data_IF_143414878436
#
_entry.id   IF_143414878436
#
_cell.length_a   1.000
_cell.length_b   1.000
_cell.length_c   1.000
_cell.angle_alpha   90.00
_cell.angle_beta   90.00
_cell.angle_gamma   90.00
#
_symmetry.space_group_name_H-M   'P 1'
#
loop_
_entity.id
_entity.type
_entity.pdbx_description
1 polymer ?
#
# COMPACT_ATOMS: atom_id res chain seq x y z
N UNK A 1 -52.30 2.13 -13.40
CA UNK A 1 -51.13 0.81 -13.39
C UNK A 1 -50.76 1.12 -11.56
N UNK A 2 -51.44 0.75 -10.46
CA UNK A 2 -51.52 0.39 -9.04
C UNK A 2 -50.75 -0.11 -8.20
N UNK A 3 -50.59 -1.43 -9.07
CA UNK A 3 -49.17 -2.36 -8.00
C UNK A 3 -48.78 -3.05 -9.59
N UNK A 4 -47.47 -3.34 -9.33
CA UNK A 4 -46.54 -4.49 -10.07
C UNK A 4 -46.57 -5.94 -9.97
N UNK A 5 -47.11 -6.58 -11.08
CA UNK A 5 -47.34 -7.97 -10.98
C UNK A 5 -45.63 -8.63 -11.60
N UNK A 6 -45.03 -9.37 -10.89
CA UNK A 6 -43.59 -9.60 -11.30
C UNK A 6 -42.79 -9.13 -10.36
N UNK A 7 -42.13 -7.83 -10.38
CA UNK A 7 -41.33 -7.18 -9.33
C UNK A 7 -41.36 -7.26 -7.76
N UNK A 8 -42.54 -6.72 -7.55
CA UNK A 8 -43.23 -7.14 -6.31
C UNK A 8 -43.04 -8.82 -5.86
N UNK A 9 -43.61 -9.14 -6.48
CA UNK A 9 -42.96 -10.55 -5.73
C UNK A 9 -41.67 -11.32 -5.85
N UNK A 10 -40.87 -10.68 -6.61
CA UNK A 10 -39.30 -10.98 -6.78
C UNK A 10 -38.95 -10.16 -5.68
N UNK A 11 -39.42 -9.49 -5.17
CA UNK A 11 -38.82 -8.67 -4.15
C UNK A 11 -39.22 -9.72 -2.89
N UNK A 12 -40.19 -10.10 -2.64
CA UNK A 12 -40.46 -11.44 -1.51
C UNK A 12 -38.88 -12.19 -1.66
N UNK A 13 -38.53 -12.67 -2.55
CA UNK A 13 -37.49 -13.82 -2.04
C UNK A 13 -36.01 -12.94 -2.17
N UNK A 14 -35.74 -11.62 -2.89
CA UNK A 14 -34.71 -11.31 -3.13
C UNK A 14 -34.00 -10.16 -1.82
N UNK A 15 -35.18 -9.56 -1.32
CA UNK A 15 -34.64 -8.87 -0.02
C UNK A 15 -34.20 -9.25 1.04
N UNK A 16 -35.40 -10.79 1.57
CA UNK A 16 -34.86 -11.55 2.48
C UNK A 16 -33.71 -11.70 2.36
N UNK A 17 -33.50 -13.07 1.65
CA UNK A 17 -31.86 -13.43 1.33
C UNK A 17 -30.94 -12.53 1.42
N UNK A 18 -31.00 -11.23 0.61
CA UNK A 18 -30.02 -10.37 0.81
C UNK A 18 -29.72 -9.50 2.34
N UNK A 19 -30.36 -9.93 3.10
CA UNK A 19 -30.64 -9.66 4.57
C UNK A 19 -29.87 -10.52 4.69
N UNK A 20 -30.07 -11.67 4.81
CA UNK A 20 -29.39 -13.54 5.65
C UNK A 20 -27.89 -13.13 4.89
N UNK A 21 -27.81 -12.91 3.70
CA UNK A 21 -26.49 -13.11 2.96
C UNK A 21 -25.56 -12.13 3.64
N UNK A 22 -25.88 -10.46 3.86
CA UNK A 22 -25.32 -9.44 4.55
C UNK A 22 -25.05 -10.02 6.07
N UNK A 23 -25.91 -10.19 6.70
CA UNK A 23 -25.95 -10.11 8.57
C UNK A 23 -25.09 -11.22 8.62
N UNK A 24 -24.98 -12.64 7.50
CA UNK A 24 -23.86 -13.74 8.17
C UNK A 24 -22.83 -13.23 7.43
N UNK A 25 -22.46 -12.38 6.18
CA UNK A 25 -21.34 -11.62 5.76
C UNK A 25 -20.44 -10.83 7.13
N UNK A 26 -21.05 -10.57 7.53
CA UNK A 26 -20.78 -9.46 8.55
C UNK A 26 -20.96 -10.14 10.00
N UNK A 27 -21.65 -11.22 10.58
CA UNK A 27 -20.69 -12.07 11.78
C UNK A 27 -19.62 -12.92 11.37
N UNK A 28 -19.51 -13.11 10.35
CA UNK A 28 -18.02 -13.57 9.66
C UNK A 28 -17.03 -13.01 9.98
N UNK A 29 -17.38 -11.69 9.32
CA UNK A 29 -16.29 -10.63 9.58
C UNK A 29 -15.82 -10.36 10.61
N UNK A 30 -16.50 -10.18 11.35
CA UNK A 30 -16.43 -9.87 12.47
C UNK A 30 -15.78 -10.91 13.35
N UNK A 31 -15.95 -12.37 13.51
CA UNK A 31 -15.75 -13.55 14.06
C UNK A 31 -13.44 -12.97 13.27
N UNK A 32 -13.74 -13.04 12.39
CA UNK A 32 -12.57 -13.66 11.39
C UNK A 32 -11.42 -12.36 11.73
N UNK A 33 -12.12 -10.88 11.47
CA UNK A 33 -11.31 -9.85 12.59
C UNK A 33 -10.47 -9.85 14.28
N UNK A 34 -11.61 -10.04 14.89
CA UNK A 34 -11.86 -10.19 16.06
C UNK A 34 -10.19 -11.64 16.54
N UNK A 35 -10.38 -12.54 15.35
CA UNK A 35 -9.00 -13.41 16.05
C UNK A 35 -7.91 -13.38 14.97
N UNK A 36 -7.63 -12.13 14.28
CA UNK A 36 -6.53 -12.01 12.95
C UNK A 36 -5.34 -12.02 14.07
N UNK A 37 -5.07 -13.12 13.10
CA UNK A 37 -2.95 -13.32 13.47
C UNK A 37 -2.26 -12.77 12.74
N UNK A 38 -1.62 -11.51 12.90
CA UNK A 38 -0.38 -11.22 11.88
C UNK A 38 1.05 -11.77 12.15
N UNK A 39 1.51 -12.41 11.07
CA UNK A 39 3.17 -12.71 11.17
C UNK A 39 4.00 -11.64 10.69
N UNK A 40 4.40 -10.33 11.25
CA UNK A 40 5.07 -9.93 11.13
C UNK A 40 6.39 -10.04 10.20
N UNK A 41 6.85 -11.27 10.92
CA UNK A 41 8.50 -11.61 10.31
C UNK A 41 8.07 -11.93 8.85
N UNK A 42 6.95 -12.70 8.61
CA UNK A 42 6.38 -13.45 6.99
C UNK A 42 6.09 -12.25 6.46
N UNK A 43 5.52 -11.58 6.86
CA UNK A 43 5.47 -9.48 6.43
C UNK A 43 6.82 -9.37 5.44
N UNK A 44 7.77 -9.28 6.49
CA UNK A 44 9.24 -8.80 6.71
C UNK A 44 9.56 -9.58 5.10
N UNK A 45 9.42 -11.23 4.90
CA UNK A 45 10.39 -11.90 4.71
C UNK A 45 9.98 -11.67 3.43
N UNK A 46 8.34 -11.68 2.99
CA UNK A 46 7.48 -11.27 1.61
C UNK A 46 8.30 -9.76 1.29
N UNK A 47 8.48 -8.71 2.21
CA UNK A 47 9.34 -7.95 1.34
C UNK A 47 10.51 -8.22 0.81
N UNK A 48 10.92 -9.10 1.23
CA UNK A 48 12.43 -9.41 0.53
C UNK A 48 12.37 -9.64 -0.56
N UNK A 49 11.07 -10.77 -1.27
CA UNK A 49 11.03 -11.65 -1.77
C UNK A 49 11.79 -10.90 -3.28
N UNK A 50 11.71 -9.57 -3.51
CA UNK A 50 11.97 -9.12 -4.75
C UNK A 50 13.13 -8.46 -4.40
N UNK A 51 14.45 -8.88 -3.90
CA UNK A 51 15.86 -8.52 -3.74
C UNK A 51 15.60 -6.92 -3.45
N UNK A 52 15.00 -5.90 -2.88
CA UNK A 52 14.58 -4.74 -3.35
C UNK A 52 14.55 -3.67 -4.54
N UNK A 53 13.75 -5.13 -5.19
CA UNK A 53 13.58 -4.22 -6.39
C UNK A 53 11.78 -3.80 -6.65
N UNK A 54 11.01 -3.90 -5.33
CA UNK A 54 10.02 -3.64 -5.16
C UNK A 54 9.85 -1.98 -4.66
N UNK A 55 10.86 -1.41 -4.73
CA UNK A 55 11.31 -0.27 -3.69
C UNK A 55 12.11 0.59 -4.62
N UNK A 56 12.53 0.38 -5.89
CA UNK A 56 13.26 1.02 -6.66
C UNK A 56 13.14 2.53 -7.17
N UNK A 57 11.64 2.92 -6.94
CA UNK A 57 11.23 4.03 -7.13
C UNK A 57 11.60 5.20 -5.72
N UNK A 58 12.17 4.52 -4.83
CA UNK A 58 12.50 5.23 -3.32
C UNK A 58 13.65 5.77 -3.74
N UNK A 59 14.59 4.98 -4.05
CA UNK A 59 16.05 5.17 -4.73
C UNK A 59 15.92 6.20 -6.01
N UNK A 60 15.13 6.42 -7.05
CA UNK A 60 15.32 6.87 -7.92
C UNK A 60 14.77 8.22 -7.70
N UNK A 61 13.69 8.41 -6.70
CA UNK A 61 13.50 9.73 -6.22
C UNK A 61 14.19 10.53 -5.35
N UNK A 62 14.76 9.51 -4.52
CA UNK A 62 15.90 9.93 -3.03
C UNK A 62 16.83 10.73 -4.35
N UNK A 63 17.62 9.91 -5.91
CA UNK A 63 18.73 10.48 -6.36
C UNK A 63 18.23 11.83 -7.16
N UNK A 64 17.33 11.45 -8.09
CA UNK A 64 16.67 12.61 -9.34
C UNK A 64 17.32 14.37 -8.49
N UNK A 65 16.73 14.86 -7.33
CA UNK A 65 17.21 15.94 -7.02
C UNK A 65 19.04 16.31 -7.37
N UNK A 66 19.96 15.63 -7.19
CA UNK A 66 20.99 15.23 -7.46
C UNK A 66 21.29 15.02 -9.35
N UNK A 67 20.87 14.01 -9.77
CA UNK A 67 21.56 13.60 -10.57
C UNK A 67 20.45 13.99 -11.90
N UNK A 68 18.88 14.23 -11.81
CA UNK A 68 18.09 14.96 -12.72
C UNK A 68 17.08 13.41 -12.60
N UNK A 69 15.87 13.82 -12.67
CA UNK A 69 14.68 12.60 -12.90
C UNK A 69 15.14 11.83 -13.81
N UNK A 70 15.35 12.04 -15.05
CA UNK A 70 15.56 11.04 -16.51
C UNK A 70 16.93 10.05 -16.07
N UNK A 71 18.24 11.05 -15.69
CA UNK A 71 19.25 10.04 -15.89
C UNK A 71 18.86 9.28 -14.11
N UNK A 72 18.20 9.55 -13.37
CA UNK A 72 18.44 8.80 -12.21
C UNK A 72 17.27 7.53 -12.19
N UNK A 73 16.04 7.44 -13.37
CA UNK A 73 15.23 6.55 -13.85
C UNK A 73 16.39 5.70 -14.47
N UNK A 74 17.11 6.17 -15.28
CA UNK A 74 18.14 5.00 -16.35
C UNK A 74 18.98 4.35 -15.72
N UNK A 75 19.18 5.07 -14.43
CA UNK A 75 20.58 4.41 -14.19
C UNK A 75 20.01 3.39 -13.03
N UNK A 76 19.03 3.80 -12.27
CA UNK A 76 18.44 2.57 -11.42
C UNK A 76 17.35 1.66 -12.51
N UNK A 77 17.15 1.86 -13.36
CA UNK A 77 16.26 1.13 -14.35
C UNK A 77 17.44 -0.37 -14.48
N UNK A 78 18.82 0.55 -14.77
CA UNK A 78 19.93 -0.83 -15.56
C UNK A 78 20.36 -1.66 -14.40
N UNK A 79 20.26 -0.86 -12.67
CA UNK A 79 20.36 -1.85 -12.00
C UNK A 79 19.53 -2.52 -11.72
N UNK A 80 18.12 -2.40 -11.50
CA UNK A 80 17.17 -3.72 -11.95
C UNK A 80 17.46 -4.61 -12.65
N UNK A 81 17.39 -4.15 -14.00
CA UNK A 81 17.83 -5.02 -14.82
C UNK A 81 19.05 -6.46 -14.90
N UNK A 82 19.94 -5.55 -14.33
CA UNK A 82 21.03 -6.42 -14.10
C UNK A 82 20.68 -7.62 -12.62
N UNK A 83 19.45 -6.73 -11.79
CA UNK A 83 19.62 -7.47 -10.32
C UNK A 83 18.74 -8.69 -10.98
N UNK A 84 17.88 -8.61 -11.82
CA UNK A 84 16.86 -9.65 -12.31
C UNK A 84 17.42 -10.62 -13.00
N UNK A 85 17.98 -10.67 -13.71
CA UNK A 85 19.41 -11.28 -14.37
C UNK A 85 20.26 -12.32 -13.85
N UNK A 86 20.44 -11.08 -12.70
CA UNK A 86 21.84 -11.93 -11.91
C UNK A 86 21.35 -12.96 -10.56
N UNK A 87 19.85 -12.27 -10.16
CA UNK A 87 19.27 -12.72 -9.26
C UNK A 87 20.13 -12.30 -7.73
N UNK A 88 20.35 -10.72 -8.01
CA UNK A 88 21.11 -9.90 -6.96
C UNK A 88 20.46 -8.86 -6.24
N UNK A 89 20.72 -8.60 -5.05
CA UNK A 89 19.94 -7.55 -4.14
C UNK A 89 20.29 -6.22 -5.29
N UNK A 90 19.48 -5.63 -5.52
CA UNK A 90 19.48 -3.99 -5.75
C UNK A 90 20.35 -3.29 -4.74
N UNK A 91 20.30 -2.98 -3.64
CA UNK A 91 21.05 -2.00 -2.70
C UNK A 91 22.57 -2.70 -3.42
N UNK A 92 22.91 -4.14 -2.97
CA UNK A 92 24.67 -3.80 -3.23
C UNK A 92 24.95 -3.97 -5.10
N UNK A 93 24.05 -3.74 -5.96
CA UNK A 93 24.27 -3.21 -7.24
C UNK A 93 24.18 -1.52 -7.44
N UNK A 94 23.55 -1.05 -6.70
CA UNK A 94 23.63 0.61 -6.73
C UNK A 94 24.79 0.70 -5.86
N UNK A 95 25.48 0.04 -4.78
CA UNK A 95 26.51 0.59 -4.06
C UNK A 95 27.23 0.77 -4.79
N UNK A 96 27.79 -0.37 -6.32
CA UNK A 96 28.57 -0.51 -7.06
C UNK A 96 28.78 0.82 -8.23
N UNK A 97 27.58 1.20 -8.12
CA UNK A 97 27.36 2.71 -9.28
C UNK A 97 28.17 4.09 -8.45
N UNK A 98 28.83 4.81 -8.79
CA UNK A 98 29.32 5.85 -8.27
C UNK A 98 28.63 7.06 -7.88
N UNK A 99 28.12 7.64 -9.09
CA UNK A 99 26.89 8.24 -9.32
C UNK A 99 25.75 8.25 -8.44
N UNK A 100 25.11 7.13 -7.91
CA UNK A 100 24.41 6.93 -6.71
C UNK A 100 24.87 7.11 -5.67
N UNK A 101 25.69 6.12 -5.28
CA UNK A 101 26.53 6.40 -4.18
C UNK A 101 26.73 8.36 -3.51
N UNK A 102 27.51 8.69 -4.49
CA UNK A 102 27.84 10.52 -4.38
C UNK A 102 26.07 11.15 -4.16
N UNK A 103 25.44 10.94 -5.02
CA UNK A 103 24.22 11.06 -5.16
C UNK A 103 23.33 11.34 -3.65
N UNK A 104 23.28 9.76 -2.92
CA UNK A 104 22.92 9.71 -1.91
C UNK A 104 23.62 9.96 -0.64
N UNK A 105 24.96 10.29 -0.93
CA UNK A 105 25.76 10.31 0.21
C UNK A 105 26.38 9.07 0.93
N UNK A 106 26.69 8.07 0.22
CA UNK A 106 27.14 6.63 0.39
C UNK A 106 26.21 5.90 0.44
N UNK A 107 27.04 4.32 0.81
CA UNK A 107 25.97 3.23 0.78
C UNK A 107 25.18 2.51 2.15
N UNK A 108 25.42 3.02 3.00
CA UNK A 108 24.15 3.58 4.34
C UNK A 108 22.75 3.53 3.88
N UNK A 109 23.26 5.23 3.04
CA UNK A 109 21.52 5.60 2.62
C UNK A 109 20.82 5.17 1.49
N UNK A 110 21.99 4.70 0.49
CA UNK A 110 21.06 3.65 -0.54
C UNK A 110 20.88 2.55 0.04
N UNK A 111 21.26 1.72 1.20
CA UNK A 111 20.41 0.68 1.67
C UNK A 111 19.33 0.82 2.57
N UNK A 112 19.18 2.07 3.37
CA UNK A 112 18.17 3.12 3.76
C UNK A 112 16.97 3.10 3.03
N UNK A 113 17.23 3.55 1.27
CA UNK A 113 15.76 3.41 0.73
C UNK A 113 15.92 2.41 -0.14
N UNK A 114 16.55 1.20 0.01
CA UNK A 114 16.08 -0.56 -0.13
C UNK A 114 15.52 -0.69 0.53
N UNK A 115 15.18 -0.23 1.75
CA UNK A 115 14.71 -0.75 2.99
C UNK A 115 13.21 -0.42 2.84
N UNK A 116 11.89 -0.98 2.50
CA UNK A 116 10.68 -1.34 2.63
C UNK A 116 9.91 -0.56 3.34
N UNK A 117 10.86 -0.65 4.60
CA UNK A 117 10.26 -0.21 5.90
C UNK A 117 9.94 1.64 5.95
N UNK A 118 11.31 1.92 5.37
CA UNK A 118 11.48 3.77 4.99
C UNK A 118 10.22 3.86 3.99
N UNK A 119 9.76 3.28 3.20
CA UNK A 119 8.97 3.78 2.18
C UNK A 119 7.65 3.80 2.41
N UNK A 120 7.25 4.14 3.55
CA UNK A 120 5.57 3.69 4.06
C UNK A 120 4.49 5.21 3.29
N UNK A 121 5.31 6.15 2.63
CA UNK A 121 4.24 6.92 2.24
C UNK A 121 3.23 7.63 3.46
N UNK A 122 1.82 8.22 3.00
CA UNK A 122 1.24 8.38 4.18
C UNK A 122 0.34 7.77 4.77
N UNK A 123 1.01 6.20 5.04
CA UNK A 123 -0.24 4.82 5.57
C UNK A 123 -0.33 5.45 6.85
N UNK A 124 0.78 5.91 7.61
CA UNK A 124 0.55 6.46 8.86
C UNK A 124 -0.73 7.40 9.37
N UNK A 125 -0.06 8.29 8.40
CA UNK A 125 -1.61 9.56 8.57
C UNK A 125 -2.80 9.04 8.32
N UNK A 126 -3.16 8.16 7.05
CA UNK A 126 -4.25 7.39 6.93
C UNK A 126 -4.96 6.64 7.95
N UNK A 127 -4.15 5.87 8.76
CA UNK A 127 -4.75 5.00 9.69
C UNK A 127 -5.40 5.93 10.92
N UNK A 128 -4.26 7.59 11.43
CA UNK A 128 -4.83 8.49 12.18
C UNK A 128 -5.47 9.07 11.35
N UNK A 129 -6.03 9.37 10.66
CA UNK A 129 -7.19 9.89 10.39
C UNK A 129 -8.63 9.35 9.94
N UNK A 130 -8.94 7.89 10.37
CA UNK A 130 -9.71 6.41 10.26
C UNK A 130 -9.97 6.83 11.91
N UNK A 131 -8.93 6.54 12.62
CA UNK A 131 -9.05 6.45 14.22
C UNK A 131 -9.22 7.72 15.26
N UNK A 132 -8.98 8.55 14.06
CA UNK A 132 -9.76 10.20 14.93
C UNK A 132 -11.17 10.30 14.79
N UNK A 133 -12.02 9.23 13.66
CA UNK A 133 -13.30 9.44 13.22
C UNK A 133 -13.63 10.44 12.44
N UNK A 134 -14.85 10.74 12.10
CA UNK A 134 -15.61 12.29 11.56
C UNK A 134 -15.52 13.30 12.63
N UNK A 135 -15.57 14.30 11.90
CA UNK A 135 -16.11 15.30 12.62
C UNK A 135 -17.09 15.27 12.96
N UNK A 136 -17.26 15.95 14.47
CA UNK A 136 -18.79 16.08 14.40
C UNK A 136 -19.29 16.68 13.49
N UNK A 137 -20.73 16.12 13.26
CA UNK A 137 -22.08 16.87 12.31
C UNK A 137 -22.19 18.05 13.02
N UNK A 138 -21.92 19.24 12.54
CA UNK A 138 -22.50 20.55 13.28
C UNK A 138 -23.74 20.16 13.40
N UNK A 139 -24.01 20.68 14.47
CA UNK A 139 -25.79 20.84 15.15
C UNK A 139 -26.35 21.31 14.57
N UNK A 140 -27.65 20.97 13.64
CA UNK A 140 -28.41 22.13 13.07
C UNK A 140 -28.68 22.99 14.29
N UNK A 141 -28.38 24.60 13.46
CA UNK A 141 -28.59 25.23 13.78
C UNK A 141 -30.58 25.41 14.42
N UNK A 142 -30.74 25.77 15.39
CA UNK A 142 -32.49 25.80 15.88
C UNK A 142 -32.95 27.13 15.10
N UNK A 143 -33.85 26.53 14.29
CA UNK A 143 -34.58 27.57 13.13
C UNK A 143 -35.02 28.46 14.36
N UNK A 144 -35.11 29.59 14.38
CA UNK A 144 -35.53 30.70 14.94
C UNK A 144 -36.87 31.40 14.47
#
# INVERSE_FOLDING_TARGET
FERATGPWHLEWVSLPESFLLTASALSNAKFMLAGLVVHEDRMRHNLGLTHGLIVAEAVMMAAAPKLGRQHAHDVVYDACRTAIEGGQDLADLLAQVPEIVEALGGVEAIRAHCDPANYLGLSGAMVDRVLAGPAPIPAKRDAA
#
